data_IF_784303982565
#
_entry.id   IF_784303982565
#
_cell.length_a   1.000
_cell.length_b   1.000
_cell.length_c   1.000
_cell.angle_alpha   90.00
_cell.angle_beta   90.00
_cell.angle_gamma   90.00
#
_symmetry.space_group_name_H-M   'P 1'
#
loop_
_entity.id
_entity.type
_entity.pdbx_description
1 polymer ?
#
# COMPACT_ATOMS: atom_id res chain seq x y z
N UNK A 1 -11.11 -4.89 2.45
CA UNK A 1 -10.76 -4.59 3.56
C UNK A 1 -9.67 -3.64 4.01
N UNK A 2 -10.08 -2.67 5.25
CA UNK A 2 -9.18 -2.04 5.59
C UNK A 2 -8.26 -2.28 7.07
N UNK A 3 -6.85 -1.99 6.81
CA UNK A 3 -6.18 -2.38 8.29
C UNK A 3 -5.77 -1.03 8.64
N UNK A 4 -5.74 -0.74 9.71
CA UNK A 4 -5.41 0.46 10.36
C UNK A 4 -4.59 -0.07 11.72
N UNK A 5 -3.54 1.05 12.26
CA UNK A 5 -3.27 1.32 13.54
C UNK A 5 -2.06 2.33 13.85
N UNK A 6 -1.61 1.77 15.00
CA UNK A 6 -0.35 2.63 15.33
C UNK A 6 1.00 2.47 14.34
N UNK A 7 1.63 3.14 14.66
CA UNK A 7 3.20 3.59 13.96
C UNK A 7 3.79 2.10 13.71
N UNK A 8 4.73 1.19 13.73
CA UNK A 8 5.17 0.59 14.10
C UNK A 8 4.46 -1.11 14.36
N UNK A 9 3.40 -1.02 14.68
CA UNK A 9 2.24 -1.81 15.00
C UNK A 9 2.28 -3.77 14.18
N UNK A 10 2.66 -3.15 13.24
CA UNK A 10 2.91 -4.41 12.57
C UNK A 10 2.02 -5.05 11.29
N UNK A 11 1.40 -3.76 11.17
CA UNK A 11 0.23 -4.07 9.76
C UNK A 11 0.47 -4.17 8.57
N UNK A 12 2.05 -3.61 7.83
CA UNK A 12 3.07 -4.46 6.86
C UNK A 12 3.07 -6.18 7.28
N UNK A 13 3.40 -6.66 8.53
CA UNK A 13 3.65 -8.08 8.70
C UNK A 13 1.77 -8.88 8.88
N UNK A 14 0.94 -7.72 9.31
CA UNK A 14 -0.52 -8.73 8.85
C UNK A 14 -0.92 -8.49 7.63
N UNK A 15 -0.68 -7.44 6.82
CA UNK A 15 -0.85 -7.35 5.45
C UNK A 15 -0.44 -8.24 4.75
N UNK A 16 1.17 -8.43 4.69
CA UNK A 16 2.06 -9.83 4.09
C UNK A 16 1.60 -11.27 4.32
N UNK A 17 1.01 -11.27 5.43
CA UNK A 17 0.78 -12.98 6.31
C UNK A 17 -0.66 -13.02 5.60
N UNK A 18 -1.73 -12.10 5.24
CA UNK A 18 -3.02 -12.85 4.31
C UNK A 18 -2.25 -12.69 3.11
N UNK A 19 -1.54 -11.66 2.63
CA UNK A 19 -1.58 -11.94 0.86
C UNK A 19 -0.84 -13.61 0.53
N UNK A 20 -0.02 -13.89 1.74
CA UNK A 20 0.54 -15.38 1.21
C UNK A 20 -0.73 -16.57 1.61
N UNK A 21 -1.66 -15.84 2.13
CA UNK A 21 -2.65 -17.29 2.66
C UNK A 21 -3.79 -17.02 1.54
N UNK A 22 -3.93 -15.87 1.08
CA UNK A 22 -4.87 -15.93 0.12
C UNK A 22 -4.49 -16.20 -1.78
N UNK A 23 -2.71 -16.22 -1.95
CA UNK A 23 -2.19 -16.93 -3.03
C UNK A 23 -2.03 -17.85 -2.72
N UNK A 24 -1.83 -19.03 -2.10
CA UNK A 24 -2.16 -19.83 -1.65
C UNK A 24 -3.04 -21.08 -1.80
N UNK A 25 -4.57 -20.12 -1.86
CA UNK A 25 -5.75 -20.52 -1.74
C UNK A 25 -5.89 -19.98 -3.63
N UNK A 26 -5.08 -19.38 -4.29
CA UNK A 26 -5.39 -18.99 -5.84
C UNK A 26 -5.58 -18.45 -5.67
N UNK A 27 -5.98 -17.40 -5.49
CA UNK A 27 -6.20 -15.80 -5.85
C UNK A 27 -5.25 -15.10 -6.02
N UNK A 28 -5.39 -14.11 -7.48
CA UNK A 28 -4.11 -13.19 -8.27
C UNK A 28 -4.45 -12.20 -7.94
N UNK A 29 -3.32 -11.77 -7.22
CA UNK A 29 -3.36 -10.66 -6.56
C UNK A 29 -2.55 -9.15 -7.43
N UNK A 30 -2.95 -8.17 -7.04
CA UNK A 30 -2.41 -6.65 -8.07
C UNK A 30 -2.36 -5.90 -6.91
N UNK A 31 -1.70 -4.85 -7.10
CA UNK A 31 -0.88 -3.65 -6.12
C UNK A 31 0.20 -3.36 -5.90
N UNK A 32 0.85 -2.40 -5.00
CA UNK A 32 1.75 -2.05 -4.59
C UNK A 32 2.14 -2.18 -3.13
N UNK A 33 3.39 -2.39 -2.79
CA UNK A 33 3.66 -1.71 -1.02
C UNK A 33 4.53 -0.91 -0.91
N UNK A 34 4.74 -0.43 0.25
CA UNK A 34 6.15 1.06 0.68
C UNK A 34 6.44 0.59 1.54
N UNK A 35 7.07 -0.08 2.03
CA UNK A 35 8.55 -0.63 3.05
C UNK A 35 9.15 0.12 3.29
N UNK A 36 9.47 0.62 4.10
CA UNK A 36 10.51 1.54 5.12
C UNK A 36 11.69 0.96 4.55
N UNK A 37 12.87 1.59 4.21
CA UNK A 37 14.27 1.37 4.06
C UNK A 37 15.12 2.27 5.14
N UNK A 38 15.69 0.98 6.01
CA UNK A 38 16.56 1.65 7.07
C UNK A 38 18.17 1.35 6.92
N UNK A 39 19.12 2.42 7.10
CA UNK A 39 20.34 2.37 7.04
C UNK A 39 20.67 1.79 8.79
N UNK A 40 21.70 1.59 9.28
CA UNK A 40 21.97 1.23 10.46
C UNK A 40 21.30 1.91 11.67
N UNK A 41 20.13 1.40 11.70
CA UNK A 41 18.70 1.43 12.09
C UNK A 41 18.03 3.07 12.27
N UNK A 42 18.55 3.69 11.03
CA UNK A 42 18.03 5.09 10.71
C UNK A 42 17.15 5.05 9.55
N UNK A 43 15.95 5.36 9.49
CA UNK A 43 14.95 5.29 8.17
C UNK A 43 15.55 6.31 7.19
N UNK A 44 15.69 5.84 5.80
CA UNK A 44 16.44 6.41 4.99
C UNK A 44 15.29 7.18 3.98
N UNK A 45 14.00 6.15 3.68
CA UNK A 45 12.91 6.43 2.92
C UNK A 45 12.67 4.94 2.84
N UNK A 46 11.08 5.24 1.54
CA UNK A 46 10.05 4.19 1.39
C UNK A 46 10.70 3.56 -0.08
N UNK A 47 10.90 2.30 -0.16
CA UNK A 47 10.40 1.45 -1.76
C UNK A 47 8.81 2.00 -2.09
N UNK A 48 8.56 1.53 -2.94
CA UNK A 48 7.27 1.09 -3.74
C UNK A 48 7.63 0.19 -4.92
N UNK A 49 6.61 -1.24 -4.26
CA UNK A 49 7.29 -2.53 -4.51
C UNK A 49 5.80 -2.92 -5.60
N UNK A 50 5.75 -3.37 -6.70
CA UNK A 50 4.78 -3.93 -7.67
C UNK A 50 4.82 -5.79 -6.75
N UNK A 51 3.61 -5.87 -6.38
CA UNK A 51 3.29 -7.38 -5.44
C UNK A 51 3.39 -8.25 -6.35
N UNK A 52 3.18 -7.89 -7.88
CA UNK A 52 2.54 -8.75 -8.74
C UNK A 52 3.90 -9.48 -9.55
N UNK A 53 4.90 -8.57 -9.39
CA UNK A 53 6.20 -8.41 -10.48
C UNK A 53 7.31 -8.10 -9.60
N UNK A 54 7.01 -7.76 -8.53
CA UNK A 54 8.20 -7.55 -7.50
C UNK A 54 9.41 -6.43 -7.94
N UNK A 55 8.99 -5.60 -9.18
CA UNK A 55 9.47 -4.69 -9.57
C UNK A 55 9.37 -3.43 -8.69
N UNK A 56 10.74 -2.80 -7.87
CA UNK A 56 10.54 -1.68 -6.85
C UNK A 56 11.45 -0.40 -7.67
N UNK A 57 11.02 0.31 -6.82
CA UNK A 57 11.76 1.61 -6.88
C UNK A 57 11.56 2.69 -5.80
N UNK A 58 12.10 4.04 -5.74
CA UNK A 58 11.54 5.13 -4.41
C UNK A 58 10.64 5.38 -4.57
N UNK A 59 9.95 5.61 -3.39
CA UNK A 59 8.26 6.26 -3.31
C UNK A 59 9.27 7.53 -2.60
N UNK A 60 9.91 7.45 -1.80
CA UNK A 60 10.48 8.93 -1.14
C UNK A 60 11.46 8.74 -0.82
N UNK A 61 12.52 9.93 -0.51
CA UNK A 61 13.60 9.33 -0.12
C UNK A 61 13.85 10.60 1.22
N UNK A 62 14.69 10.60 2.10
CA UNK A 62 15.16 11.41 2.68
C UNK A 62 16.30 12.54 2.15
N UNK A 63 16.29 13.61 2.18
CA UNK A 63 16.19 14.71 1.22
C UNK A 63 18.06 14.54 1.23
N UNK A 64 18.86 14.34 2.21
CA UNK A 64 20.27 14.03 2.12
C UNK A 64 20.87 12.79 1.62
N UNK A 65 19.68 11.91 0.89
CA UNK A 65 19.73 11.01 0.73
C UNK A 65 19.66 10.92 -0.88
N UNK A 66 19.15 11.90 -1.51
CA UNK A 66 18.74 11.86 -2.91
C UNK A 66 19.74 12.01 -4.02
N UNK A 67 21.02 12.34 -3.86
CA UNK A 67 22.13 12.67 -4.82
C UNK A 67 23.17 11.68 -4.52
N UNK A 68 22.84 10.92 -3.32
CA UNK A 68 23.67 9.79 -2.88
C UNK A 68 22.96 8.51 -4.20
N UNK A 69 21.54 8.23 -3.97
CA UNK A 69 20.83 7.40 -4.78
C UNK A 69 20.46 7.82 -5.97
N UNK A 70 20.82 8.95 -6.95
CA UNK A 70 21.20 9.24 -8.25
C UNK A 70 19.60 9.84 -8.72
N UNK A 71 18.51 10.08 -7.68
CA UNK A 71 17.35 10.45 -7.22
C UNK A 71 17.05 12.25 -7.43
N UNK A 72 15.67 12.66 -7.78
CA UNK A 72 15.38 14.13 -7.65
C UNK A 72 13.93 13.70 -7.34
N UNK A 73 13.48 14.82 -6.66
CA UNK A 73 12.17 15.23 -6.52
C UNK A 73 11.90 16.85 -5.99
N UNK A 74 10.98 17.24 -6.11
CA UNK A 74 10.33 18.52 -5.24
C UNK A 74 8.91 18.52 -4.18
N UNK A 75 8.46 17.15 -4.51
CA UNK A 75 7.49 17.33 -3.29
C UNK A 75 8.14 16.69 -1.95
N UNK A 76 7.47 17.41 -1.23
CA UNK A 76 7.79 17.19 0.11
C UNK A 76 7.13 16.86 1.07
N UNK A 77 7.22 15.53 2.28
CA UNK A 77 5.91 15.15 2.55
C UNK A 77 6.77 14.63 4.08
N UNK A 78 6.53 15.77 5.05
CA UNK A 78 7.64 15.87 6.48
C UNK A 78 9.45 15.84 5.99
N UNK A 79 9.97 14.95 6.60
CA UNK A 79 11.43 14.91 6.31
C UNK A 79 11.71 14.26 4.78
N UNK A 80 10.89 13.92 3.83
CA UNK A 80 11.33 12.96 2.69
C UNK A 80 10.94 14.00 1.44
N UNK A 81 10.94 13.51 0.39
CA UNK A 81 11.12 13.75 -0.98
C UNK A 81 10.96 12.81 -1.83
N UNK A 82 9.46 13.12 -2.36
CA UNK A 82 8.60 11.90 -3.28
C UNK A 82 9.68 12.08 -4.29
N UNK A 83 9.91 10.95 -4.88
CA UNK A 83 11.03 10.40 -5.97
C UNK A 83 9.68 10.38 -7.03
N UNK A 84 9.30 11.46 -7.60
CA UNK A 84 8.15 11.06 -8.50
C UNK A 84 8.24 10.10 -9.81
N UNK A 85 9.37 10.21 -10.29
CA UNK A 85 9.38 9.19 -11.40
C UNK A 85 9.36 7.67 -11.22
N UNK A 86 9.95 7.24 -10.22
CA UNK A 86 10.63 5.90 -10.13
C UNK A 86 8.51 5.31 -9.04
N UNK A 87 7.78 6.19 -7.94
CA UNK A 87 6.84 5.97 -7.53
C UNK A 87 5.59 5.81 -8.43
N UNK A 88 5.87 7.05 -9.62
CA UNK A 88 4.60 7.08 -10.91
C UNK A 88 5.10 5.38 -11.70
N UNK A 89 6.22 5.02 -12.25
CA UNK A 89 6.37 4.20 -13.08
C UNK A 89 6.12 2.79 -12.33
N UNK A 90 6.05 2.46 -11.06
CA UNK A 90 5.92 1.33 -10.81
C UNK A 90 4.57 0.92 -10.15
N UNK A 91 4.10 2.50 -9.59
CA UNK A 91 2.95 2.10 -9.09
C UNK A 91 2.01 2.14 -9.74
N UNK A 92 2.23 2.64 -11.06
CA UNK A 92 0.84 2.61 -11.84
C UNK A 92 1.01 1.83 -12.88
N UNK A 93 2.28 1.09 -13.10
CA UNK A 93 2.28 -0.60 -13.42
C UNK A 93 2.14 -1.66 -12.13
N UNK A 94 2.05 -1.21 -11.30
CA UNK A 94 1.61 -2.29 -10.17
C UNK A 94 0.01 -2.06 -10.10
N UNK A 95 -1.00 -1.40 -10.98
CA UNK A 95 -2.55 -1.27 -11.23
C UNK A 95 -2.78 -1.12 -12.34
N UNK A 96 -1.68 -1.67 -13.23
CA UNK A 96 -2.20 -2.03 -14.56
C UNK A 96 -3.01 -3.44 -14.79
N UNK A 97 -3.62 -3.61 -16.20
CA UNK A 97 -3.68 -5.10 -16.26
C UNK A 97 -4.43 -5.31 -15.28
N UNK A 98 -5.39 -4.88 -14.47
CA UNK A 98 -6.83 -5.11 -13.40
C UNK A 98 -7.74 -6.31 -13.93
N UNK A 99 -8.01 -7.05 -15.27
CA UNK A 99 -9.18 -7.57 -15.73
C UNK A 99 -9.37 -9.04 -15.20
N UNK A 100 -8.19 -9.50 -14.95
CA UNK A 100 -7.81 -10.72 -14.09
C UNK A 100 -7.26 -11.46 -12.82
N UNK A 101 -7.67 -10.01 -12.08
CA UNK A 101 -7.14 -10.15 -10.60
C UNK A 101 -8.19 -10.29 -9.90
N UNK A 102 -7.98 -10.81 -8.99
CA UNK A 102 -9.08 -11.55 -7.82
C UNK A 102 -9.16 -10.39 -6.34
N UNK A 103 -7.98 -9.82 -6.28
CA UNK A 103 -7.48 -9.18 -5.09
C UNK A 103 -6.80 -8.15 -5.17
N UNK A 104 -7.27 -6.83 -4.81
CA UNK A 104 -6.34 -5.65 -4.96
C UNK A 104 -5.44 -5.59 -3.86
N UNK A 105 -4.22 -5.37 -3.71
CA UNK A 105 -3.96 -5.35 -2.15
C UNK A 105 -2.76 -4.02 -2.23
N UNK A 106 -2.89 -2.65 -1.35
CA UNK A 106 -2.02 -1.85 -1.09
C UNK A 106 -1.73 -1.55 0.26
N UNK A 107 -0.41 -1.37 0.51
CA UNK A 107 0.43 -1.19 1.42
C UNK A 107 1.28 -0.05 1.28
N UNK A 108 0.98 1.50 1.65
CA UNK A 108 -0.24 1.92 1.99
C UNK A 108 -1.13 2.85 1.65
N UNK A 109 -2.60 3.60 2.02
CA UNK A 109 -3.14 4.49 1.69
C UNK A 109 -2.34 6.06 1.74
N UNK A 110 -1.55 6.38 1.81
CA UNK A 110 -0.77 7.53 2.67
C UNK A 110 -0.34 8.78 1.98
N UNK A 111 -0.23 9.83 3.13
CA UNK A 111 0.39 11.29 2.22
C UNK A 111 0.53 11.12 1.11
N UNK A 112 2.41 10.56 0.89
CA UNK A 112 3.01 10.50 -0.28
C UNK A 112 2.71 9.74 -1.45
N UNK A 113 1.72 8.62 -0.90
CA UNK A 113 1.03 8.09 -2.52
C UNK A 113 -0.24 8.77 -2.92
N UNK A 114 -0.38 9.45 -2.19
CA UNK A 114 -1.96 10.23 -2.77
C UNK A 114 -1.54 11.50 -2.78
N UNK A 115 0.09 12.63 -2.75
CA UNK A 115 0.01 13.62 -3.43
C UNK A 115 0.44 13.45 -5.06
N UNK A 116 0.87 12.24 -5.26
CA UNK A 116 1.00 12.44 -6.72
C UNK A 116 -0.39 11.79 -7.37
N UNK A 117 -1.25 12.72 -8.42
CA UNK A 117 -2.19 12.93 -8.63
C UNK A 117 -2.77 11.61 -9.62
N UNK A 118 -1.76 11.38 -10.59
CA UNK A 118 -1.53 10.36 -11.16
C UNK A 118 -1.74 8.90 -10.95
N UNK A 119 -0.90 8.94 -9.45
CA UNK A 119 -1.00 7.58 -8.91
C UNK A 119 -2.07 7.84 -8.07
N UNK A 120 -2.81 8.69 -7.82
CA UNK A 120 -3.96 8.78 -7.09
C UNK A 120 -5.44 8.37 -7.74
N UNK A 121 -5.00 8.82 -8.79
CA UNK A 121 -6.04 8.30 -10.07
C UNK A 121 -6.34 7.05 -10.04
N UNK A 122 -4.71 6.08 -10.36
CA UNK A 122 -4.99 5.33 -10.60
C UNK A 122 -5.38 4.03 -9.49
N UNK A 123 -5.54 4.90 -7.92
CA UNK A 123 -5.52 3.85 -6.91
C UNK A 123 -7.07 4.16 -7.24
N UNK A 124 -7.88 5.20 -7.00
CA UNK A 124 -9.52 5.44 -7.26
C UNK A 124 -9.96 4.42 -8.52
N UNK A 125 -9.25 4.65 -9.64
CA UNK A 125 -10.04 3.36 -10.22
C UNK A 125 -9.56 1.98 -10.06
N UNK A 126 -8.65 1.33 -9.40
CA UNK A 126 -8.65 0.46 -9.12
C UNK A 126 -9.62 0.00 -8.13
N UNK A 127 -9.73 0.60 -7.10
CA UNK A 127 -10.55 0.45 -6.19
C UNK A 127 -12.11 0.25 -7.03
N UNK A 128 -12.39 0.86 -7.76
CA UNK A 128 -13.86 1.00 -8.80
C UNK A 128 -13.75 -0.35 -9.53
N UNK A 129 -12.86 -0.92 -10.09
CA UNK A 129 -12.87 -1.86 -10.67
C UNK A 129 -12.58 -3.13 -10.02
N UNK A 130 -12.03 -2.90 -8.76
CA UNK A 130 -11.90 -4.37 -8.05
C UNK A 130 -12.76 -4.04 -6.67
N UNK A 131 -13.32 -5.21 -6.45
CA UNK A 131 -14.84 -5.04 -5.39
C UNK A 131 -14.13 -5.70 -4.09
N UNK A 132 -13.55 -6.62 -4.15
CA UNK A 132 -12.30 -7.28 -3.13
C UNK A 132 -11.10 -6.71 -3.16
N UNK A 133 -10.60 -5.72 -1.96
CA UNK A 133 -9.52 -5.56 -1.58
C UNK A 133 -8.69 -5.98 -0.63
N UNK A 134 -7.33 -5.95 0.00
CA UNK A 134 -6.99 -5.31 1.08
C UNK A 134 -6.43 -4.09 1.29
N UNK A 135 -6.14 -3.54 1.68
CA UNK A 135 -5.95 -1.62 1.72
C UNK A 135 -5.23 -1.17 3.46
N UNK A 136 -4.14 -1.15 3.57
CA UNK A 136 -3.59 -0.27 4.55
C UNK A 136 -3.54 1.17 4.48
N UNK A 137 -4.56 1.20 5.30
CA UNK A 137 -4.81 2.86 5.73
C UNK A 137 -3.75 3.86 6.57
N UNK A 138 -3.16 4.70 6.33
CA UNK A 138 -2.65 5.54 7.26
C UNK A 138 -3.24 6.22 8.09
N UNK A 139 -3.02 6.98 9.51
CA UNK A 139 -3.92 7.05 10.44
C UNK A 139 -4.50 8.65 10.17
N UNK A 140 -3.84 9.41 9.18
CA UNK A 140 -4.08 10.58 8.94
C UNK A 140 -4.60 10.44 7.44
N UNK A 141 -4.83 9.44 6.99
CA UNK A 141 -5.62 9.55 5.68
C UNK A 141 -7.01 10.04 6.37
N UNK A 142 -7.40 11.01 4.87
CA UNK A 142 -8.86 11.65 4.82
C UNK A 142 -9.70 12.22 3.25
N UNK A 143 -9.05 11.09 2.50
CA UNK A 143 -9.38 11.88 1.41
C UNK A 143 -11.00 11.01 0.85
N UNK A 144 -11.84 11.74 0.71
CA UNK A 144 -13.44 11.94 0.76
C UNK A 144 -13.81 11.02 -0.47
N UNK A 145 -13.47 11.33 -1.86
CA UNK A 145 -13.36 9.98 -2.69
C UNK A 145 -13.20 8.68 -2.71
N UNK A 146 -11.81 8.49 -2.14
CA UNK A 146 -11.68 6.85 -1.50
C UNK A 146 -12.35 6.15 -0.47
N UNK A 147 -13.07 6.78 0.25
CA UNK A 147 -13.71 6.97 1.58
C UNK A 147 -14.95 6.67 1.17
N UNK A 148 -15.48 7.22 0.25
CA UNK A 148 -17.12 7.53 -0.91
C UNK A 148 -17.01 5.83 -1.34
N UNK A 149 -16.04 5.76 -2.05
CA UNK A 149 -15.55 4.44 -2.88
C UNK A 149 -15.59 3.41 -2.19
N UNK A 150 -14.36 3.14 -1.16
CA UNK A 150 -14.66 1.89 -0.03
C UNK A 150 -16.10 1.78 0.42
N UNK A 151 -16.75 2.79 0.94
CA UNK A 151 -17.86 2.83 1.40
C UNK A 151 -19.31 1.89 0.51
N UNK A 152 -19.11 2.60 -0.58
CA UNK A 152 -19.82 1.56 -1.50
C UNK A 152 -19.80 -0.29 -1.83
N UNK A 153 -18.32 -0.24 -1.67
CA UNK A 153 -17.63 -1.53 -1.82
C UNK A 153 -18.16 -2.49 -0.23
N UNK A 154 -18.56 -1.74 0.81
CA UNK A 154 -18.99 -2.45 1.85
C UNK A 154 -17.51 -3.40 2.48
N UNK A 155 -16.44 -2.64 2.56
CA UNK A 155 -15.04 -2.41 3.33
C UNK A 155 -15.47 -2.34 5.15
N UNK A 156 -14.69 -4.01 5.49
CA UNK A 156 -14.51 -4.06 6.72
C UNK A 156 -13.11 -3.09 7.27
N UNK A 157 -13.37 -2.38 8.06
CA UNK A 157 -12.15 -1.52 8.79
C UNK A 157 -11.63 -2.80 10.37
N UNK A 158 -10.20 -2.94 9.94
CA UNK A 158 -9.67 -3.90 11.30
C UNK A 158 -8.52 -3.07 11.53
N UNK A 159 -8.48 -2.74 13.20
CA UNK A 159 -7.57 -1.87 13.79
C UNK A 159 -6.37 -2.95 14.60
N UNK A 160 -5.40 -3.16 13.71
CA UNK A 160 -4.09 -3.94 14.32
C UNK A 160 -3.63 -3.16 15.69
N UNK A 161 -3.15 -3.92 16.93
CA UNK A 161 -2.44 -3.84 17.66
C UNK A 161 -2.02 -5.10 18.12
N UNK A 162 -1.09 -5.10 19.47
CA UNK A 162 -0.29 -6.44 19.64
C UNK A 162 -0.91 -7.46 20.31
N UNK A 163 -1.96 -7.19 20.99
CA UNK A 163 -2.84 -8.66 21.55
C UNK A 163 -3.28 -9.23 19.82
N UNK A 164 -3.87 -8.32 18.80
CA UNK A 164 -4.57 -9.28 17.98
C UNK A 164 -3.48 -9.55 16.42
N UNK A 165 -2.72 -8.91 16.64
CA UNK A 165 -1.25 -8.75 14.69
C UNK A 165 -1.10 -10.33 14.83
N UNK A 166 -0.90 -10.86 15.55
CA UNK A 166 -0.95 -12.80 15.41
C UNK A 166 -1.74 -13.53 14.87
N UNK A 167 -3.27 -13.49 15.06
CA UNK A 167 -4.19 -14.10 15.13
C UNK A 167 -4.89 -13.33 13.66
N UNK A 168 -4.78 -12.00 13.72
CA UNK A 168 -5.57 -11.42 12.57
C UNK A 168 -5.37 -11.10 11.03
N UNK A 169 -4.15 -11.89 10.56
CA UNK A 169 -4.10 -11.99 9.58
C UNK A 169 -5.07 -13.02 8.85
N UNK A 170 -5.25 -14.43 10.05
CA UNK A 170 -6.14 -15.70 9.34
C UNK A 170 -7.94 -15.00 9.10
N UNK A 171 -8.45 -14.61 10.67
CA UNK A 171 -9.13 -13.76 10.75
C UNK A 171 -9.57 -13.12 9.13
N UNK A 172 -8.53 -12.11 8.72
CA UNK A 172 -9.23 -11.45 7.31
C UNK A 172 -8.88 -12.47 6.37
N UNK A 173 -7.48 -13.21 6.07
CA UNK A 173 -7.68 -14.09 4.97
C UNK A 173 -9.11 -14.57 4.99
N UNK A 174 -9.81 -14.98 6.08
CA UNK A 174 -11.09 -16.08 5.74
C UNK A 174 -12.11 -14.98 5.34
N UNK A 175 -12.15 -13.80 5.75
CA UNK A 175 -13.15 -13.07 5.48
C UNK A 175 -13.09 -12.39 3.83
N UNK A 176 -11.83 -12.72 3.24
CA UNK A 176 -11.63 -12.44 1.93
C UNK A 176 -12.26 -13.16 1.27
N UNK A 177 -11.75 -14.61 1.44
CA UNK A 177 -12.12 -16.26 0.98
C UNK A 177 -13.62 -16.14 1.17
N UNK A 178 -14.57 -15.30 1.71
CA UNK A 178 -16.00 -15.56 1.73
C UNK A 178 -16.78 -14.37 0.97
N UNK A 179 -15.61 -13.33 0.50
CA UNK A 179 -16.56 -12.68 -0.09
C UNK A 179 -16.25 -13.03 -1.45
#
# INVERSE_FOLDING_TARGET
MLITGRPGVGKTTVFMKVLNIVREKGLRVAGFMCPEVRERGTRIGFRIVDIRSGEQGWLALRADMLTRFGKRGTLRIGRYIVVEDDALRVGLRALDELDRIDLLAIDELGPMELSLPKLRSAIVNAIKRIPRGILVVHRKFNDLQIWEELRGHGYKLFVVDVANRDRLPIEVAKYILQC
#
